data_IF_240924695201
#
_entry.id   IF_240924695201
#
_cell.length_a   1.000
_cell.length_b   1.000
_cell.length_c   1.000
_cell.angle_alpha   90.00
_cell.angle_beta   90.00
_cell.angle_gamma   90.00
#
_symmetry.space_group_name_H-M   'P 1'
#
loop_
_entity.id
_entity.type
_entity.pdbx_description
1 polymer ?
#
# COMPACT_ATOMS: atom_id res chain seq x y z
N UNK A 1 16.79 -24.50 -16.89
CA UNK A 1 16.42 -23.85 -16.34
C UNK A 1 17.65 -22.83 -16.13
N UNK A 2 17.09 -21.53 -15.69
CA UNK A 2 17.71 -20.02 -15.67
C UNK A 2 19.00 -19.95 -14.68
N UNK A 3 20.29 -19.22 -14.68
CA UNK A 3 20.66 -18.78 -13.82
C UNK A 3 20.27 -18.71 -12.34
N UNK A 4 20.63 -19.24 -11.57
CA UNK A 4 20.65 -19.26 -9.85
C UNK A 4 21.30 -18.33 -9.92
N UNK A 5 20.90 -17.34 -8.76
CA UNK A 5 21.85 -16.30 -8.02
C UNK A 5 21.49 -15.92 -6.63
N UNK A 6 22.13 -15.58 -5.53
CA UNK A 6 22.48 -15.29 -4.67
C UNK A 6 21.86 -13.80 -4.50
N UNK A 7 20.43 -13.58 -3.88
CA UNK A 7 19.88 -12.30 -4.03
C UNK A 7 19.66 -11.74 -2.75
N UNK A 8 20.17 -10.59 -2.19
CA UNK A 8 19.60 -10.08 -0.66
C UNK A 8 18.58 -8.82 -1.47
N UNK A 9 17.46 -9.03 -0.23
CA UNK A 9 16.08 -8.25 -0.20
C UNK A 9 16.15 -7.45 0.87
N UNK A 10 16.47 -6.32 0.85
CA UNK A 10 16.06 -5.08 1.83
C UNK A 10 15.04 -4.69 2.48
N UNK A 11 14.41 -5.16 3.32
CA UNK A 11 13.38 -4.64 3.87
C UNK A 11 12.27 -6.01 4.19
N UNK A 12 11.84 -6.42 5.38
CA UNK A 12 10.86 -7.36 5.82
C UNK A 12 9.63 -7.03 6.00
N UNK A 13 8.83 -6.07 5.06
CA UNK A 13 7.85 -5.56 5.23
C UNK A 13 6.81 -6.81 3.40
N UNK A 14 5.66 -6.36 3.38
CA UNK A 14 5.04 -7.20 2.78
C UNK A 14 5.36 -7.30 1.08
N UNK A 15 5.92 -5.96 0.88
CA UNK A 15 6.72 -5.86 -1.10
C UNK A 15 8.14 -7.01 -0.75
N UNK A 16 9.18 -6.76 0.17
CA UNK A 16 9.92 -7.28 0.36
C UNK A 16 10.01 -9.20 0.60
N UNK A 17 8.74 -9.30 1.56
CA UNK A 17 8.49 -10.34 1.49
C UNK A 17 8.11 -11.53 0.29
N UNK A 18 6.84 -10.93 -0.23
CA UNK A 18 6.59 -11.41 -1.76
C UNK A 18 7.51 -11.37 -2.84
N UNK A 19 8.34 -10.22 -3.08
CA UNK A 19 9.81 -10.24 -3.33
C UNK A 19 11.03 -11.78 -3.16
N UNK A 20 11.18 -11.57 -1.91
CA UNK A 20 11.33 -13.08 -1.39
C UNK A 20 11.13 -14.57 -2.00
N UNK A 21 9.51 -14.51 -1.69
CA UNK A 21 9.31 -15.74 -2.32
C UNK A 21 9.16 -15.93 -3.63
N UNK A 22 8.98 -14.75 -4.27
CA UNK A 22 9.06 -15.58 -5.92
C UNK A 22 10.14 -15.54 -6.34
N UNK A 23 11.36 -14.73 -5.90
CA UNK A 23 12.21 -15.41 -6.38
C UNK A 23 13.07 -16.67 -5.47
N UNK A 24 12.53 -17.09 -4.61
CA UNK A 24 12.99 -18.19 -4.10
C UNK A 24 11.70 -19.49 -4.92
N UNK A 25 10.98 -19.49 -5.81
CA UNK A 25 10.09 -19.82 -6.04
C UNK A 25 10.92 -20.08 -7.76
N UNK A 26 11.76 -19.05 -7.94
CA UNK A 26 12.49 -19.22 -9.61
C UNK A 26 13.59 -19.91 -9.02
N UNK A 27 13.76 -20.67 -8.01
CA UNK A 27 15.51 -21.32 -7.56
C UNK A 27 16.69 -20.47 -7.19
N UNK A 28 16.28 -19.23 -7.03
CA UNK A 28 17.23 -18.40 -6.34
C UNK A 28 17.67 -18.65 -4.89
N UNK A 29 18.65 -18.03 -4.34
CA UNK A 29 19.09 -18.16 -2.96
C UNK A 29 19.06 -16.83 -2.22
N UNK A 30 17.71 -16.82 -1.29
CA UNK A 30 17.66 -15.77 -1.15
C UNK A 30 17.88 -15.26 0.46
N UNK A 31 18.37 -14.08 0.71
CA UNK A 31 18.78 -13.45 2.20
C UNK A 31 18.38 -12.03 2.12
N UNK A 32 17.26 -12.36 3.30
CA UNK A 32 16.29 -11.59 3.69
C UNK A 32 16.91 -10.79 4.56
N UNK A 33 16.88 -9.37 4.38
CA UNK A 33 17.90 -7.84 5.72
C UNK A 33 16.64 -7.64 6.08
N UNK A 34 16.43 -7.08 7.56
CA UNK A 34 15.43 -6.26 8.08
C UNK A 34 15.98 -5.52 9.58
N UNK A 35 15.51 -4.69 9.52
CA UNK A 35 16.29 -3.70 10.92
C UNK A 35 15.77 -3.59 11.83
N UNK A 36 14.41 -3.38 12.09
CA UNK A 36 13.82 -3.47 13.21
C UNK A 36 12.70 -5.38 13.70
N UNK A 37 12.11 -5.92 12.49
CA UNK A 37 11.41 -6.75 12.54
C UNK A 37 10.53 -7.42 11.22
N UNK A 38 10.27 -8.56 11.15
CA UNK A 38 8.96 -8.46 9.99
C UNK A 38 8.19 -7.81 10.52
N UNK A 39 7.15 -7.08 9.35
CA UNK A 39 6.30 -6.34 8.97
C UNK A 39 5.96 -5.46 10.01
N UNK A 40 7.22 -4.69 10.88
CA UNK A 40 7.29 -3.44 11.87
C UNK A 40 6.94 -2.20 10.97
N UNK A 41 7.14 -1.93 9.80
CA UNK A 41 6.18 -0.59 9.63
C UNK A 41 4.81 -0.66 8.87
N UNK A 42 5.19 -0.43 7.92
CA UNK A 42 3.27 0.15 6.98
C UNK A 42 2.61 -1.47 6.87
N UNK A 43 3.54 -2.52 6.67
CA UNK A 43 2.94 -4.00 6.43
C UNK A 43 2.01 -4.12 8.01
N UNK A 44 2.22 -3.54 9.31
CA UNK A 44 2.02 -4.17 10.54
C UNK A 44 0.81 -3.75 10.53
N UNK A 45 0.17 -2.48 10.65
CA UNK A 45 -1.34 -1.92 10.80
C UNK A 45 -2.17 -1.22 9.39
N UNK A 46 -1.78 -1.60 8.37
CA UNK A 46 -2.46 -1.10 6.89
C UNK A 46 -4.19 -1.69 7.12
N UNK A 47 -4.84 -1.34 5.90
CA UNK A 47 -6.52 -1.51 6.20
C UNK A 47 -6.99 -2.86 5.68
N UNK A 48 -5.80 -3.76 5.55
CA UNK A 48 -5.94 -5.35 5.02
C UNK A 48 -6.23 -5.42 3.56
N UNK A 49 -6.61 -4.54 2.99
CA UNK A 49 -7.48 -4.44 1.41
C UNK A 49 -6.64 -4.93 0.29
N UNK A 50 -6.40 -6.18 -0.33
CA UNK A 50 -6.29 -5.85 -1.75
C UNK A 50 -7.02 -5.25 -2.77
N UNK A 51 -7.26 -3.97 -2.67
CA UNK A 51 -7.77 -3.32 -3.56
C UNK A 51 -7.45 -2.97 -4.84
N UNK A 52 -7.51 -4.22 -5.60
CA UNK A 52 -7.68 -4.47 -7.18
C UNK A 52 -8.26 -3.36 -8.16
N UNK A 53 -9.45 -2.71 -7.03
CA UNK A 53 -10.58 -1.91 -7.83
C UNK A 53 -9.75 -0.35 -7.90
N UNK A 54 -8.67 -0.08 -6.98
CA UNK A 54 -8.36 1.55 -6.89
C UNK A 54 -7.24 1.47 -7.67
N UNK A 55 -7.65 1.45 -9.44
CA UNK A 55 -6.64 2.39 -10.09
C UNK A 55 -6.78 3.66 -10.37
N UNK A 56 -7.56 4.51 -9.50
CA UNK A 56 -7.27 6.12 -9.52
C UNK A 56 -6.07 6.71 -8.56
N UNK A 57 -5.12 7.16 -9.41
CA UNK A 57 -4.05 7.99 -8.53
C UNK A 57 -4.61 8.80 -7.95
N UNK A 58 -3.70 9.11 -6.49
CA UNK A 58 -4.07 10.04 -5.69
C UNK A 58 -4.24 11.50 -6.37
N UNK A 59 -2.90 11.75 -6.83
CA UNK A 59 -2.48 13.12 -7.53
C UNK A 59 -3.42 13.24 -8.99
N UNK A 60 -4.83 13.41 -8.40
CA UNK A 60 -6.07 13.88 -9.95
C UNK A 60 -6.23 15.25 -9.99
N UNK A 61 -7.09 14.95 -11.45
CA UNK A 61 -7.28 16.60 -11.93
C UNK A 61 -7.93 17.16 -10.83
N UNK A 62 -8.09 18.43 -10.01
CA UNK A 62 -9.28 18.70 -9.52
C UNK A 62 -8.75 18.69 -7.95
N UNK A 63 -7.57 17.77 -7.62
CA UNK A 63 -6.96 17.99 -6.16
C UNK A 63 -6.59 18.52 -5.91
N UNK A 64 -5.82 20.28 -6.57
CA UNK A 64 -5.83 21.52 -5.77
C UNK A 64 -6.77 22.28 -5.04
N UNK A 65 -7.81 22.12 -5.61
CA UNK A 65 -9.17 22.59 -4.95
C UNK A 65 -10.12 21.91 -3.79
N UNK A 66 -9.44 20.46 -3.74
CA UNK A 66 -9.40 19.41 -2.54
C UNK A 66 -8.92 20.11 -1.22
N UNK A 67 -7.23 20.00 -1.84
CA UNK A 67 -6.29 20.58 -1.10
C UNK A 67 -6.70 21.38 -0.34
N UNK A 68 -6.87 22.36 -0.67
CA UNK A 68 -6.98 23.98 -0.17
C UNK A 68 -8.25 23.86 1.19
N UNK A 69 -9.45 23.12 0.99
CA UNK A 69 -10.34 22.74 1.88
C UNK A 69 -9.90 21.78 2.66
N UNK A 70 -9.04 20.73 2.68
CA UNK A 70 -8.17 19.96 3.39
C UNK A 70 -6.96 20.74 4.75
N UNK A 71 -6.84 21.51 3.94
CA UNK A 71 -5.46 22.17 3.94
C UNK A 71 -6.41 23.17 5.71
N UNK A 72 -7.61 23.85 5.73
CA UNK A 72 -7.88 24.26 6.19
C UNK A 72 -9.13 23.48 7.57
N UNK A 73 -9.11 22.66 7.02
CA UNK A 73 -9.32 21.23 8.34
C UNK A 73 -8.40 20.67 8.87
N UNK A 74 -8.08 21.32 9.99
CA UNK A 74 -6.73 20.32 11.08
C UNK A 74 -6.78 19.01 11.48
N UNK A 75 -8.37 18.27 10.87
CA UNK A 75 -8.47 17.11 11.03
C UNK A 75 -9.17 16.10 9.55
N UNK A 76 -9.03 17.34 8.84
CA UNK A 76 -9.36 16.21 7.46
C UNK A 76 -8.81 14.91 7.11
N UNK A 77 -8.78 14.83 6.02
CA UNK A 77 -8.44 13.88 5.63
C UNK A 77 -6.85 13.61 5.31
N UNK A 78 -6.65 14.77 5.03
CA UNK A 78 -5.59 15.51 4.37
C UNK A 78 -5.09 16.20 5.10
N UNK A 79 -3.72 16.34 5.78
CA UNK A 79 -2.80 17.46 6.52
C UNK A 79 -1.44 17.53 6.07
N UNK A 80 -1.22 18.68 6.34
CA UNK A 80 0.70 18.91 6.00
C UNK A 80 1.11 19.41 7.80
N UNK A 81 2.12 18.83 8.21
CA UNK A 81 2.66 19.41 9.91
C UNK A 81 3.05 20.74 9.12
N UNK A 82 2.71 21.70 10.28
CA UNK A 82 3.46 22.86 9.45
C UNK A 82 4.82 23.10 9.71
N UNK A 83 5.55 22.57 10.84
CA UNK A 83 7.07 22.50 10.77
C UNK A 83 7.71 21.62 9.63
N UNK A 84 7.18 20.97 9.37
CA UNK A 84 8.02 20.19 8.19
C UNK A 84 7.49 20.77 6.71
N UNK A 85 6.43 21.71 6.34
CA UNK A 85 6.00 22.38 5.31
C UNK A 85 7.04 22.82 3.92
N UNK A 86 8.35 23.26 4.82
CA UNK A 86 9.77 23.72 3.57
C UNK A 86 10.48 22.32 3.42
N UNK A 87 10.07 21.27 4.43
CA UNK A 87 10.89 20.46 3.67
C UNK A 87 10.14 19.39 2.57
N UNK A 88 8.64 19.44 2.81
CA UNK A 88 8.03 18.44 2.16
C UNK A 88 7.66 19.43 0.77
N UNK A 89 7.89 21.11 0.56
CA UNK A 89 7.22 21.47 -0.45
C UNK A 89 7.56 21.14 -1.97
N UNK A 90 8.81 20.60 -1.85
CA UNK A 90 9.72 20.02 -3.48
C UNK A 90 8.65 18.49 -3.95
N UNK A 91 8.50 18.04 -2.76
CA UNK A 91 7.47 16.92 -3.26
C UNK A 91 5.77 17.40 -3.41
N UNK A 92 5.19 18.15 -2.80
CA UNK A 92 3.83 19.18 -2.69
C UNK A 92 3.94 19.16 -4.54
N UNK A 93 5.27 20.21 -4.92
CA UNK A 93 4.64 20.38 -6.25
C UNK A 93 4.84 19.64 -7.45
N UNK A 94 6.26 18.35 -6.98
CA UNK A 94 5.69 17.23 -8.05
C UNK A 94 4.46 16.51 -8.17
N UNK A 95 3.56 16.42 -6.75
CA UNK A 95 2.71 15.86 -6.57
C UNK A 95 1.47 16.68 -7.53
N UNK A 96 1.54 18.02 -7.32
CA UNK A 96 0.46 18.86 -8.29
C UNK A 96 1.10 18.74 -9.67
N UNK A 97 1.60 18.48 -9.98
CA UNK A 97 2.88 18.29 -11.76
C UNK A 97 2.14 17.00 -11.92
N UNK A 98 1.79 16.23 -11.46
CA UNK A 98 1.55 14.38 -11.34
C UNK A 98 -0.04 15.02 -12.05
N UNK A 99 -0.46 15.46 -11.22
CA UNK A 99 -1.87 15.48 -11.26
C UNK A 99 -2.75 16.33 -12.76
N UNK A 100 -1.34 16.84 -13.49
CA UNK A 100 -2.26 17.40 -15.17
C UNK A 100 -2.34 16.06 -15.74
N UNK A 101 -3.22 16.26 -16.35
CA UNK A 101 -4.06 15.17 -17.57
C UNK A 101 -3.53 13.96 -18.77
N UNK A 102 -2.65 14.40 -18.51
CA UNK A 102 -1.23 13.87 -19.44
C UNK A 102 -0.51 12.39 -18.34
N UNK A 103 0.13 12.84 -17.81
CA UNK A 103 0.76 12.63 -16.37
C UNK A 103 -0.21 11.16 -15.50
N UNK A 104 -1.63 12.00 -15.16
CA UNK A 104 -3.02 11.40 -14.88
C UNK A 104 -3.70 10.08 -15.14
N UNK A 105 -3.06 10.52 -17.14
CA UNK A 105 -3.64 9.68 -17.72
C UNK A 105 -2.96 7.89 -17.68
N UNK A 106 -1.64 8.84 -17.93
CA UNK A 106 -0.29 7.34 -17.63
C UNK A 106 -0.36 6.37 -16.89
N UNK A 107 -0.67 7.30 -15.34
CA UNK A 107 -0.13 6.74 -14.05
C UNK A 107 -1.65 5.96 -13.61
N UNK A 108 -2.75 5.92 -14.50
CA UNK A 108 -3.96 5.47 -14.45
C UNK A 108 -3.81 4.00 -14.97
N UNK A 109 -2.98 3.97 -16.61
CA UNK A 109 -2.98 2.43 -17.25
C UNK A 109 -1.63 2.01 -16.65
N UNK A 110 -1.10 2.22 -16.28
CA UNK A 110 0.27 1.71 -15.34
C UNK A 110 -0.35 0.85 -13.89
N UNK A 111 -1.21 2.22 -13.18
CA UNK A 111 -2.03 1.48 -12.04
C UNK A 111 -2.58 0.28 -12.34
N UNK A 112 -3.76 0.46 -12.99
CA UNK A 112 -4.55 -0.97 -13.47
C UNK A 112 -3.47 -2.07 -14.23
N UNK A 113 -2.43 -1.79 -15.53
CA UNK A 113 -1.90 -3.10 -15.35
C UNK A 113 -0.64 -3.66 -14.54
N UNK A 114 -0.42 -2.57 -13.32
CA UNK A 114 0.16 -3.61 -12.09
C UNK A 114 -1.36 -4.16 -11.28
N UNK A 115 -2.27 -3.51 -10.77
CA UNK A 115 -3.82 -4.11 -10.79
C UNK A 115 -3.95 -5.88 -11.07
N UNK A 116 -4.39 -5.49 -12.58
CA UNK A 116 -4.31 -6.91 -13.20
C UNK A 116 -3.11 -7.90 -12.79
N UNK A 117 -2.23 -7.01 -12.76
CA UNK A 117 -0.76 -8.76 -12.59
C UNK A 117 -0.85 -8.96 -10.77
N UNK A 118 -1.15 -7.91 -10.20
CA UNK A 118 -1.36 -8.44 -8.67
C UNK A 118 -2.64 -9.36 -9.08
N UNK A 119 -3.85 -8.91 -9.60
CA UNK A 119 -4.78 -10.09 -9.55
C UNK A 119 -4.36 -11.91 -9.88
N UNK A 120 -3.45 -11.52 -10.94
CA UNK A 120 -3.23 -12.95 -11.96
C UNK A 120 -2.07 -13.79 -10.57
N UNK A 121 -1.13 -12.94 -9.59
CA UNK A 121 -0.05 -13.62 -8.99
C UNK A 121 -0.46 -13.77 -7.70
N UNK A 122 -1.21 -12.86 -7.27
CA UNK A 122 -1.99 -13.05 -5.52
C UNK A 122 -2.43 -14.84 -5.88
N UNK A 123 -3.28 -15.28 -6.41
CA UNK A 123 -3.80 -16.51 -6.31
C UNK A 123 -2.69 -17.74 -6.35
N UNK A 124 -1.52 -17.10 -7.56
CA UNK A 124 0.02 -18.34 -7.93
C UNK A 124 0.55 -18.33 -6.54
N UNK A 125 0.91 -16.82 -5.55
CA UNK A 125 1.42 -17.07 -4.32
C UNK A 125 0.21 -17.77 -3.24
N UNK A 126 -0.45 -17.44 -2.92
CA UNK A 126 -1.15 -17.74 -2.31
C UNK A 126 -0.94 -19.52 -2.27
N UNK A 127 -1.43 -20.48 -3.46
CA UNK A 127 -1.20 -21.48 -3.91
C UNK A 127 -0.03 -22.33 -2.99
N UNK A 128 1.03 -21.75 -3.48
CA UNK A 128 2.32 -22.04 -3.22
C UNK A 128 2.96 -21.74 -1.57
N UNK A 129 2.56 -21.15 -1.05
CA UNK A 129 2.85 -20.35 0.47
C UNK A 129 1.33 -21.56 1.17
N UNK A 130 0.64 -22.06 0.97
CA UNK A 130 -0.82 -22.64 1.22
C UNK A 130 -1.61 -21.35 2.66
N UNK A 131 -1.85 -20.84 1.93
CA UNK A 131 -1.87 -19.14 3.03
C UNK A 131 -3.98 -18.79 2.11
N UNK A 132 -4.05 -19.65 1.36
CA UNK A 132 -5.56 -19.28 1.41
C UNK A 132 -6.58 -18.74 1.44
N UNK A 133 -6.76 -19.89 2.89
CA UNK A 133 -7.75 -19.38 4.14
C UNK A 133 -7.23 -18.22 4.94
N UNK A 134 -5.85 -16.89 4.89
CA UNK A 134 -6.26 -16.24 5.16
C UNK A 134 -6.20 -15.04 4.51
N UNK A 135 -7.04 -14.79 2.84
CA UNK A 135 -7.55 -14.15 2.48
C UNK A 135 -9.67 -14.48 2.42
N UNK A 136 -10.23 -13.42 2.38
CA UNK A 136 -11.65 -13.28 2.23
C UNK A 136 -11.98 -12.85 1.19
N UNK A 137 -12.87 -12.36 0.62
CA UNK A 137 -13.46 -12.85 -0.83
C UNK A 137 -14.34 -11.59 -0.29
N UNK A 138 -14.78 -10.83 0.52
CA UNK A 138 -15.91 -10.17 1.50
C UNK A 138 -16.28 -8.53 0.40
N UNK A 139 -15.58 -8.13 -0.44
CA UNK A 139 -15.90 -7.17 -1.57
C UNK A 139 -15.44 -5.83 -0.16
N UNK A 140 -15.76 -4.54 -1.27
CA UNK A 140 -15.46 -3.20 -0.14
C UNK A 140 -17.28 -2.97 -0.98
N UNK A 141 -17.74 -1.97 0.37
CA UNK A 141 -18.97 -1.05 0.22
C UNK A 141 -18.06 0.56 0.24
N UNK A 142 -18.64 0.59 -0.58
CA UNK A 142 -18.71 2.47 -0.74
C UNK A 142 -19.51 3.00 -0.10
N UNK A 143 -19.71 3.91 0.96
CA UNK A 143 -20.99 4.39 0.91
C UNK A 143 -21.17 6.23 0.79
N UNK A 144 -22.21 6.71 1.15
CA UNK A 144 -22.62 7.70 0.34
C UNK A 144 -24.05 8.35 1.28
N UNK A 145 -23.17 9.59 1.36
CA UNK A 145 -24.47 10.42 2.10
C UNK A 145 -25.30 11.24 1.47
N UNK A 146 -25.19 11.65 0.31
CA UNK A 146 -26.14 11.96 -0.56
C UNK A 146 -25.89 11.83 -2.63
N UNK A 147 -27.31 11.58 -2.74
CA UNK A 147 -27.30 11.23 -4.44
C UNK A 147 -26.33 12.08 -5.02
N UNK A 148 -25.89 13.59 -4.86
CA UNK A 148 -24.92 13.88 -5.08
C UNK A 148 -23.24 13.57 -5.85
N UNK A 149 -23.17 13.23 -4.35
CA UNK A 149 -21.72 12.52 -3.75
C UNK A 149 -21.54 10.52 -4.81
N UNK A 150 -22.63 10.10 -4.39
CA UNK A 150 -23.17 9.45 -5.46
C UNK A 150 -22.78 9.23 -7.15
N UNK A 151 -23.42 9.98 -7.20
CA UNK A 151 -23.71 10.50 -8.95
C UNK A 151 -22.24 10.71 -9.55
N UNK A 152 -21.40 11.55 -8.38
CA UNK A 152 -20.17 11.96 -9.36
C UNK A 152 -18.98 10.82 -9.15
N UNK A 153 -19.36 9.97 -7.95
CA UNK A 153 -18.59 8.41 -8.08
C UNK A 153 -18.99 7.49 -8.71
N UNK A 154 -20.09 7.33 -8.97
CA UNK A 154 -20.56 6.89 -10.35
C UNK A 154 -20.46 6.76 -11.67
N UNK A 155 -19.23 7.96 -11.85
CA UNK A 155 -19.09 8.04 -13.03
C UNK A 155 -17.52 7.79 -13.13
N UNK A 156 -17.27 7.60 -11.89
CA UNK A 156 -15.60 7.24 -12.17
C UNK A 156 -15.53 5.51 -11.44
N UNK A 157 -16.68 4.87 -11.09
CA UNK A 157 -16.95 3.38 -11.19
C UNK A 157 -16.63 2.73 -12.76
N UNK A 158 -17.78 3.82 -13.47
CA UNK A 158 -18.26 3.58 -15.05
C UNK A 158 -16.65 3.63 -15.80
N UNK A 159 -16.36 4.84 -15.10
CA UNK A 159 -14.68 4.70 -15.94
C UNK A 159 -13.81 3.53 -15.28
N UNK A 160 -13.71 2.40 -14.02
CA UNK A 160 -13.04 1.35 -13.50
C UNK A 160 -13.80 0.47 -14.34
N UNK A 161 -14.81 0.37 -14.90
CA UNK A 161 -15.61 -0.77 -15.74
C UNK A 161 -14.78 -1.22 -17.38
N UNK A 162 -14.44 -0.01 -17.71
CA UNK A 162 -13.42 0.03 -19.08
C UNK A 162 -12.05 -0.56 -18.70
N UNK A 163 -11.88 -0.55 -17.83
CA UNK A 163 -10.26 -1.40 -17.23
C UNK A 163 -10.74 -3.12 -16.53
N UNK A 164 -11.98 -3.30 -17.09
CA UNK A 164 -12.80 -4.73 -16.34
C UNK A 164 -12.64 -4.95 -15.06
N UNK A 165 -13.05 -4.20 -14.03
CA UNK A 165 -13.15 -3.76 -12.98
C UNK A 165 -15.03 -3.41 -12.58
N UNK A 166 -15.16 -4.86 -11.89
CA UNK A 166 -17.06 -4.88 -11.72
C UNK A 166 -17.37 -4.44 -10.24
N UNK A 167 -18.93 -3.65 -10.17
CA UNK A 167 -19.38 -3.15 -9.21
C UNK A 167 -20.16 -3.28 -9.38
N UNK A 168 -21.05 -3.38 -8.28
CA UNK A 168 -22.93 -3.37 -7.83
C UNK A 168 -23.37 -1.88 -7.86
N UNK A 169 -24.60 -1.30 -7.70
CA UNK A 169 -25.14 -0.04 -6.80
C UNK A 169 -25.87 -0.23 -5.85
N UNK A 170 -26.47 0.35 -4.92
CA UNK A 170 -27.40 -0.13 -3.83
C UNK A 170 -28.18 1.48 -3.71
N UNK A 171 -29.50 1.17 -3.57
CA UNK A 171 -30.16 2.31 -3.04
C UNK A 171 -30.40 2.64 -1.85
N UNK A 172 -30.54 3.20 -0.85
CA UNK A 172 -30.80 3.15 0.44
C UNK A 172 -31.41 1.66 0.86
N UNK A 173 -32.59 1.47 0.38
CA UNK A 173 -33.27 0.34 1.07
C UNK A 173 -32.27 -1.06 0.87
N UNK A 174 -31.68 -1.55 -0.37
CA UNK A 174 -31.08 -2.37 -0.71
C UNK A 174 -29.78 -2.37 0.23
N UNK A 175 -29.47 -1.32 0.37
CA UNK A 175 -28.21 -0.64 1.46
C UNK A 175 -28.18 -1.39 2.29
N UNK A 176 -28.96 -0.80 3.46
CA UNK A 176 -29.65 -1.05 4.76
C UNK A 176 -29.59 -2.39 4.76
N UNK A 177 -30.48 -3.44 4.21
CA UNK A 177 -30.49 -4.79 3.79
C UNK A 177 -29.24 -5.19 3.64
N UNK A 178 -28.59 -4.96 2.47
CA UNK A 178 -26.89 -5.73 2.08
C UNK A 178 -26.07 -5.70 3.70
N UNK A 179 -25.92 -4.38 4.07
CA UNK A 179 -25.21 -4.26 5.73
C UNK A 179 -26.00 -3.62 6.41
N UNK A 180 -26.40 -4.05 7.22
CA UNK A 180 -27.33 -3.61 8.79
C UNK A 180 -25.87 -2.86 9.50
N UNK A 181 -27.37 -1.92 10.18
CA UNK A 181 -26.55 -1.54 11.34
C UNK A 181 -25.53 0.33 10.65
N UNK A 182 -26.05 0.55 9.49
CA UNK A 182 -25.46 1.61 9.05
C UNK A 182 -26.52 2.45 9.60
N UNK A 183 -25.80 3.57 9.77
CA UNK A 183 -26.49 5.05 10.01
C UNK A 183 -27.36 5.63 9.11
N UNK A 184 -29.17 5.75 9.33
CA UNK A 184 -29.98 6.47 8.37
C UNK A 184 -29.35 7.46 6.82
N UNK A 185 -28.35 8.09 7.74
CA UNK A 185 -27.76 9.14 6.57
C UNK A 185 -27.11 8.50 5.10
N UNK A 186 -26.98 7.05 5.43
CA UNK A 186 -26.18 6.69 3.77
C UNK A 186 -27.68 6.68 3.30
N UNK A 187 -27.73 7.10 1.71
CA UNK A 187 -28.69 7.21 1.10
C UNK A 187 -28.45 6.12 -0.19
N UNK A 188 -27.14 5.84 -0.49
CA UNK A 188 -26.54 5.10 -1.52
C UNK A 188 -25.22 4.40 -1.16
N UNK A 189 -24.89 2.99 -1.91
CA UNK A 189 -24.01 2.27 -1.49
C UNK A 189 -23.35 1.84 -3.26
N UNK A 190 -22.10 1.54 -3.49
CA UNK A 190 -21.25 1.09 -4.45
C UNK A 190 -20.53 -0.11 -3.58
N UNK A 191 -20.37 -1.22 -4.30
CA UNK A 191 -20.16 -2.39 -3.70
C UNK A 191 -18.83 -2.76 -4.72
N UNK A 192 -17.74 -3.02 -4.80
CA UNK A 192 -16.61 -3.46 -5.17
C UNK A 192 -16.33 -4.96 -4.85
N UNK A 193 -16.89 -5.76 -5.87
CA UNK A 193 -16.63 -7.20 -5.03
C UNK A 193 -15.74 -8.06 -5.88
N UNK A 194 -14.16 -7.04 -6.81
CA UNK A 194 -13.31 -7.13 -6.66
C UNK A 194 -12.21 -7.29 -5.37
N UNK A 195 -12.58 -6.86 -4.62
CA UNK A 195 -12.13 -6.36 -3.37
C UNK A 195 -11.62 -7.45 -2.51
N UNK A 196 -10.65 -8.04 -2.17
CA UNK A 196 -10.53 -8.72 -0.76
C UNK A 196 -9.58 -8.22 -0.01
N UNK A 197 -9.68 -8.48 1.14
CA UNK A 197 -8.98 -8.67 2.34
C UNK A 197 -8.25 -9.38 2.66
N UNK A 198 -6.97 -9.28 3.26
CA UNK A 198 -6.10 -10.09 4.28
C UNK A 198 -6.83 -10.40 5.73
N UNK A 199 -6.98 -11.37 6.40
CA UNK A 199 -7.00 -11.56 7.49
C UNK A 199 -6.37 -10.86 8.68
N UNK A 200 -5.65 -10.53 8.90
CA UNK A 200 -4.67 -9.45 9.76
C UNK A 200 -3.46 -9.46 8.89
N UNK A 201 -3.12 -7.84 8.40
CA UNK A 201 -1.67 -7.87 7.63
C UNK A 201 -0.26 -8.27 8.61
N UNK A 202 -0.41 -7.74 9.63
CA UNK A 202 0.59 -8.40 10.15
C UNK A 202 0.71 -10.05 10.63
N UNK A 203 -0.38 -10.95 10.29
CA UNK A 203 -0.10 -12.27 10.36
C UNK A 203 0.16 -12.51 9.47
N UNK A 204 -0.65 -11.78 8.26
CA UNK A 204 -0.31 -12.52 7.31
C UNK A 204 0.90 -12.37 6.80
N UNK A 205 2.08 -11.24 6.83
CA UNK A 205 3.33 -11.13 6.87
C UNK A 205 4.17 -12.27 7.50
N UNK A 206 4.01 -12.45 8.75
CA UNK A 206 4.32 -13.55 9.46
C UNK A 206 4.25 -14.21 9.12
N UNK A 207 2.96 -15.39 8.43
CA UNK A 207 3.45 -16.08 7.68
C UNK A 207 3.78 -16.63 6.57
N UNK A 208 3.62 -15.52 5.58
CA UNK A 208 4.95 -15.39 4.40
C UNK A 208 6.47 -15.71 4.91
N UNK A 209 6.51 -14.90 6.23
CA UNK A 209 8.11 -15.56 6.82
C UNK A 209 8.26 -16.75 7.21
N UNK A 210 7.61 -17.24 7.59
CA UNK A 210 7.37 -18.74 8.16
C UNK A 210 7.80 -19.80 7.08
N UNK A 211 6.88 -19.56 6.03
CA UNK A 211 7.18 -20.06 5.00
C UNK A 211 8.77 -20.05 4.12
N UNK A 212 8.88 -18.45 3.94
CA UNK A 212 10.30 -18.74 3.86
C UNK A 212 11.38 -18.75 4.29
N UNK A 213 11.33 -19.37 5.74
CA UNK A 213 12.27 -19.97 6.68
C UNK A 213 12.06 -21.42 6.42
N UNK A 214 11.19 -21.95 6.42
CA UNK A 214 11.16 -23.75 6.44
C UNK A 214 11.79 -23.48 4.81
N UNK A 215 11.38 -22.97 4.31
CA UNK A 215 12.26 -22.78 2.41
C UNK A 215 13.81 -22.88 2.24
N UNK A 216 14.40 -22.14 3.60
CA UNK A 216 16.06 -22.39 3.74
C UNK A 216 16.04 -20.47 2.92
N UNK A 217 15.54 -19.34 3.82
CA UNK A 217 15.55 -18.30 3.74
C UNK A 217 16.37 -17.86 4.38
N UNK A 218 17.82 -17.28 4.43
CA UNK A 218 18.81 -16.63 5.08
C UNK A 218 18.23 -15.68 5.98
N UNK A 219 17.66 -15.24 7.21
CA UNK A 219 17.41 -14.07 7.97
C UNK A 219 18.46 -13.79 8.01
N UNK A 220 18.59 -12.07 7.88
CA UNK A 220 19.67 -11.45 8.98
C UNK A 220 18.81 -10.55 9.53
N UNK A 221 18.63 -9.97 10.71
CA UNK A 221 18.04 -8.89 11.70
C UNK A 221 18.78 -7.83 11.91
N UNK A 222 19.60 -7.29 11.17
CA UNK A 222 20.80 -5.75 11.09
C UNK A 222 19.74 -4.81 10.20
N UNK A 223 20.60 -3.86 10.59
CA UNK A 223 20.12 -2.52 9.43
C UNK A 223 21.23 -2.09 8.46
N UNK A 224 20.81 -2.17 7.22
CA UNK A 224 21.49 -1.90 5.66
C UNK A 224 22.57 -0.59 5.89
N UNK A 225 23.62 0.02 6.08
CA UNK A 225 24.58 1.10 5.89
C UNK A 225 24.44 1.60 4.94
N UNK A 226 25.51 0.52 3.81
CA UNK A 226 25.51 1.16 2.98
C UNK A 226 25.03 -0.61 1.51
N UNK A 227 25.26 0.06 0.00
CA UNK A 227 24.82 -1.01 -0.98
C UNK A 227 26.17 -0.68 -2.10
N UNK A 228 26.84 -2.27 -2.62
CA UNK A 228 27.27 -2.02 -3.36
C UNK A 228 26.90 -3.00 -4.69
N UNK A 229 27.81 -3.20 -5.27
CA UNK A 229 27.47 -3.64 -6.74
C UNK A 229 27.59 -4.88 -6.65
N UNK A 230 28.56 -5.36 -5.40
CA UNK A 230 28.66 -6.95 -5.42
C UNK A 230 27.88 -7.40 -3.60
N UNK A 231 26.98 -6.72 -3.14
CA UNK A 231 26.88 -6.98 -1.52
C UNK A 231 26.08 -5.65 -0.93
N UNK A 232 26.13 -6.18 0.22
CA UNK A 232 25.63 -5.14 1.52
C UNK A 232 26.35 -4.91 2.61
N UNK A 233 26.69 -3.28 3.56
CA UNK A 233 27.46 -3.49 4.51
C UNK A 233 26.06 -3.08 5.45
N UNK A 234 26.16 -3.81 6.60
CA UNK A 234 25.59 -3.54 7.61
C UNK A 234 26.00 -2.66 8.35
N UNK A 235 25.12 -2.17 9.92
CA UNK A 235 25.47 -1.17 10.58
C UNK A 235 26.46 -1.55 11.28
N UNK A 236 26.98 -2.73 11.89
CA UNK A 236 27.86 -3.43 12.28
C UNK A 236 29.55 -3.96 11.81
N UNK A 237 29.10 -3.07 10.25
CA UNK A 237 30.25 -3.18 9.33
C UNK A 237 30.78 -4.92 8.99
N UNK A 238 29.10 -5.38 9.18
CA UNK A 238 29.29 -7.06 8.47
C UNK A 238 29.04 -6.62 6.53
N UNK A 239 29.66 -7.17 6.22
CA UNK A 239 29.04 -7.50 4.52
C UNK A 239 28.52 -8.84 3.90
N UNK A 240 27.78 -8.55 3.50
CA UNK A 240 26.71 -9.79 2.87
C UNK A 240 26.77 -9.71 1.24
N UNK A 241 27.81 -10.98 0.65
CA UNK A 241 28.28 -10.36 -0.77
C UNK A 241 26.64 -11.21 -1.36
N UNK A 242 26.17 -10.94 -2.93
CA UNK A 242 25.29 -11.15 -2.91
C UNK A 242 25.40 -10.79 -5.07
N UNK A 243 24.92 -11.64 -5.57
CA UNK A 243 25.04 -11.43 -7.29
C UNK A 243 23.66 -9.88 -7.51
N UNK A 244 23.01 -10.05 -6.66
CA UNK A 244 21.95 -9.01 -7.28
C UNK A 244 21.07 -8.38 -5.63
N UNK A 245 20.84 -7.15 -5.70
CA UNK A 245 20.42 -6.58 -4.44
C UNK A 245 19.03 -6.04 -4.79
N UNK A 246 17.86 -6.02 -3.83
CA UNK A 246 16.62 -5.71 -4.17
C UNK A 246 16.18 -4.45 -3.35
N UNK A 247 16.37 -3.66 -3.49
CA UNK A 247 15.48 -2.25 -2.00
C UNK A 247 14.31 -2.27 -2.15
N UNK A 248 13.75 -3.11 -0.92
CA UNK A 248 12.67 -2.86 -0.70
C UNK A 248 12.00 -1.99 1.18
N UNK A 249 12.83 -1.23 1.35
CA UNK A 249 12.92 -0.75 2.48
C UNK A 249 12.11 0.17 3.18
N UNK A 250 10.85 0.33 2.26
CA UNK A 250 9.76 0.94 2.63
C UNK A 250 10.16 2.62 2.43
N UNK A 251 9.83 3.87 3.06
CA UNK A 251 10.16 4.99 3.16
C UNK A 251 11.70 5.32 3.33
N UNK A 252 12.11 4.27 4.12
CA UNK A 252 13.98 4.52 4.30
C UNK A 252 14.66 4.26 2.89
N UNK A 253 14.02 3.32 2.01
CA UNK A 253 14.78 3.28 0.37
C UNK A 253 14.96 4.18 0.27
N UNK A 254 14.83 5.89 0.30
CA UNK A 254 15.07 7.09 -0.42
C UNK A 254 16.98 6.96 0.02
N UNK A 255 17.11 7.26 1.30
CA UNK A 255 18.24 6.97 1.76
C UNK A 255 19.37 5.95 0.95
N UNK A 256 19.05 4.77 0.90
CA UNK A 256 19.40 3.85 0.79
C UNK A 256 19.94 4.80 -1.11
N UNK A 257 18.72 5.08 -1.64
CA UNK A 257 18.78 4.84 -3.35
C UNK A 257 19.88 6.50 -3.83
N UNK A 258 19.29 7.75 -2.61
CA UNK A 258 20.03 8.60 -2.89
C UNK A 258 21.95 8.77 -2.84
N UNK A 259 21.89 7.57 -1.98
CA UNK A 259 23.37 6.85 -1.25
C UNK A 259 24.32 6.45 -3.11
N UNK A 260 23.51 5.96 -3.64
CA UNK A 260 23.19 5.09 -5.75
C UNK A 260 23.30 6.47 -6.08
N UNK A 261 23.20 7.50 -6.00
CA UNK A 261 22.68 8.82 -6.76
C UNK A 261 21.55 9.19 -7.36
N UNK A 262 20.59 8.66 -7.00
CA UNK A 262 18.91 8.18 -7.13
C UNK A 262 18.46 9.45 -6.71
N UNK A 263 17.73 10.31 -6.44
CA UNK A 263 17.19 11.08 -5.76
C UNK A 263 15.82 10.98 -5.98
N UNK A 264 15.28 10.14 -5.90
CA UNK A 264 14.03 9.93 -6.23
C UNK A 264 12.62 10.56 -4.49
N UNK A 265 11.90 11.06 -5.09
CA UNK A 265 10.90 12.43 -4.42
C UNK A 265 9.78 11.25 -3.36
N UNK A 266 10.49 10.02 -2.80
CA UNK A 266 10.22 9.39 -1.92
C UNK A 266 9.85 10.29 -0.09
N UNK A 267 8.37 10.12 0.07
CA UNK A 267 8.46 10.32 1.97
C UNK A 267 7.22 9.15 2.66
N UNK A 268 7.48 9.73 3.86
CA UNK A 268 7.15 8.47 4.60
C UNK A 268 5.45 9.14 4.87
N UNK A 269 4.05 9.36 4.30
CA UNK A 269 2.89 9.73 4.25
C UNK A 269 2.78 9.07 5.55
N UNK A 270 2.07 9.58 6.46
CA UNK A 270 1.43 8.61 7.83
C UNK A 270 0.35 8.43 7.80
N UNK A 271 -0.10 7.71 8.27
CA UNK A 271 -1.48 6.72 7.97
C UNK A 271 -1.87 6.19 9.86
N UNK A 272 -3.11 6.79 10.07
CA UNK A 272 -3.24 6.74 11.69
C UNK A 272 -4.91 5.18 11.48
N UNK A 273 -4.69 4.71 12.60
CA UNK A 273 -6.20 3.80 12.72
C UNK A 273 -6.19 3.48 14.14
N UNK A 274 -7.49 2.94 14.68
CA UNK A 274 -7.78 1.75 16.18
C UNK A 274 -8.30 1.01 15.84
N UNK A 275 -7.32 -0.17 15.89
CA UNK A 275 -8.19 -1.74 16.06
C UNK A 275 -9.00 -1.53 17.55
N UNK A 276 -10.25 -1.94 17.08
CA UNK A 276 -11.18 -2.58 18.25
C UNK A 276 -11.28 -3.72 18.43
N UNK A 277 -11.72 -4.14 19.28
CA UNK A 277 -12.17 -5.61 19.85
C UNK A 277 -13.03 -6.61 18.69
N UNK A 278 -12.95 -7.85 18.76
CA UNK A 278 -13.52 -8.49 17.99
C UNK A 278 -15.09 -7.86 18.23
N UNK A 279 -15.11 -7.69 19.57
CA UNK A 279 -16.89 -7.44 19.59
C UNK A 279 -17.59 -6.80 19.60
N UNK A 280 -16.65 -5.53 18.64
CA UNK A 280 -16.67 -4.45 18.60
C UNK A 280 -18.15 -4.04 17.27
N UNK A 281 -17.50 -4.81 16.98
CA UNK A 281 -19.28 -5.34 15.90
C UNK A 281 -19.18 -6.79 14.62
N UNK A 282 -19.68 -7.60 15.15
CA UNK A 282 -19.68 -9.52 15.12
C UNK A 282 -20.15 -9.55 13.81
N UNK A 283 -20.95 -8.59 13.67
CA UNK A 283 -21.65 -9.29 12.02
C UNK A 283 -21.35 -7.92 10.78
N UNK A 284 -20.12 -6.91 11.00
CA UNK A 284 -19.53 -6.43 9.84
C UNK A 284 -18.62 -7.42 9.11
N UNK A 285 -18.95 -7.73 7.54
CA UNK A 285 -18.42 -8.61 7.13
C UNK A 285 -17.95 -7.72 5.94
N UNK A 286 -17.86 -6.94 5.94
CA UNK A 286 -17.54 -6.09 4.23
C UNK A 286 -16.79 -4.61 5.00
N UNK A 287 -15.29 -4.66 4.29
CA UNK A 287 -14.76 -3.36 4.45
C UNK A 287 -15.77 -2.07 3.97
N UNK A 288 -16.03 -1.22 4.93
CA UNK A 288 -16.98 0.08 4.11
C UNK A 288 -15.53 1.15 4.33
N UNK A 289 -16.35 1.56 3.00
CA UNK A 289 -15.41 3.05 2.29
C UNK A 289 -15.74 4.07 2.44
N UNK A 290 -15.74 5.21 3.15
CA UNK A 290 -16.28 6.33 3.67
C UNK A 290 -15.65 7.54 2.61
N UNK A 291 -15.36 7.50 1.41
CA UNK A 291 -14.50 8.42 0.54
C UNK A 291 -14.45 9.77 0.82
N UNK A 292 -15.48 10.43 1.39
CA UNK A 292 -15.84 11.65 1.53
C UNK A 292 -15.26 12.42 2.93
N UNK A 293 -15.05 11.10 3.80
CA UNK A 293 -14.21 11.67 4.82
C UNK A 293 -12.40 10.83 5.05
N UNK A 294 -12.55 10.65 4.07
CA UNK A 294 -11.05 9.51 3.76
C UNK A 294 -10.64 8.80 5.00
N UNK A 295 -11.50 8.05 5.55
CA UNK A 295 -11.15 6.60 6.37
C UNK A 295 -11.80 5.31 5.70
N UNK A 296 -11.90 3.98 6.15
CA UNK A 296 -12.49 2.60 6.12
C UNK A 296 -12.43 2.23 7.49
N UNK A 297 -13.54 1.26 7.50
CA UNK A 297 -13.63 0.50 8.95
C UNK A 297 -13.62 -1.55 7.62
N UNK A 298 -12.58 -1.96 8.58
CA UNK A 298 -12.44 -3.38 8.29
C UNK A 298 -12.38 -4.25 9.16
N UNK A 299 -13.29 -5.30 8.85
CA UNK A 299 -13.24 -6.42 9.64
C UNK A 299 -11.88 -7.37 9.58
N UNK A 300 -11.13 -7.18 10.82
CA UNK A 300 -10.26 -8.09 10.45
C UNK A 300 -10.39 -9.27 12.02
N UNK A 301 -9.71 -10.75 11.76
CA UNK A 301 -9.93 -11.78 12.09
C UNK A 301 -9.59 -11.25 13.92
N UNK A 302 -9.28 -10.55 14.22
CA UNK A 302 -8.79 -9.79 15.55
C UNK A 302 -9.37 -8.51 16.17
N UNK A 303 -10.22 -8.48 15.12
CA UNK A 303 -11.25 -6.70 15.68
C UNK A 303 -11.50 -6.21 14.35
N UNK A 304 -11.93 -4.76 14.76
CA UNK A 304 -12.67 -3.75 13.70
C UNK A 304 -11.51 -2.63 13.80
N UNK A 305 -10.99 -2.19 12.25
CA UNK A 305 -10.06 -1.89 12.63
C UNK A 305 -10.61 -0.16 11.88
N UNK A 306 -11.17 0.51 12.22
CA UNK A 306 -11.78 2.32 11.69
C UNK A 306 -9.78 2.97 11.41
N UNK A 307 -9.51 3.28 10.45
CA UNK A 307 -8.53 3.82 9.87
C UNK A 307 -8.18 4.83 8.69
N UNK A 308 -7.16 4.56 8.28
CA UNK A 308 -7.23 6.54 7.27
C UNK A 308 -6.04 7.45 7.40
N UNK A 309 -6.34 8.53 7.16
CA UNK A 309 -6.05 9.73 6.96
C UNK A 309 -4.82 9.88 6.28
N UNK A 310 -4.00 11.14 5.95
CA UNK A 310 -2.66 11.36 5.28
C UNK A 310 -2.37 12.42 6.25
N UNK A 311 -1.56 11.73 6.35
CA UNK A 311 -0.37 13.12 7.32
C UNK A 311 1.14 13.51 6.31
N UNK A 312 1.31 14.39 6.18
CA UNK A 312 2.74 14.73 5.81
C UNK A 312 3.83 15.77 6.97
N UNK A 313 4.29 14.41 7.01
CA UNK A 313 5.70 15.07 7.72
C UNK A 313 7.10 14.52 7.76
N UNK A 314 8.09 14.48 8.43
CA UNK A 314 9.27 14.31 8.21
C UNK A 314 9.30 12.58 9.42
N UNK A 315 10.04 11.92 9.02
CA UNK A 315 10.18 10.23 9.46
C UNK A 315 10.46 10.53 11.10
N UNK A 316 10.77 11.79 11.46
CA UNK A 316 10.97 11.92 13.03
C UNK A 316 10.30 12.76 13.90
N UNK A 317 9.34 13.13 13.38
CA UNK A 317 8.16 14.08 13.57
C UNK A 317 7.42 13.36 14.83
N UNK A 318 6.74 13.60 16.27
CA UNK A 318 6.03 12.63 16.37
C UNK A 318 4.54 12.48 16.07
N UNK A 319 4.10 11.50 16.72
CA UNK A 319 2.77 10.76 16.16
C UNK A 319 1.47 11.75 16.62
N UNK A 320 0.65 12.09 15.92
CA UNK A 320 -0.44 13.10 16.37
C UNK A 320 -2.06 11.97 16.12
N UNK A 321 -1.92 11.05 17.58
CA UNK A 321 -3.36 10.65 17.60
C UNK A 321 -4.66 11.02 17.76
N UNK A 322 -4.60 12.35 18.15
CA UNK A 322 -6.06 13.26 17.78
C UNK A 322 -6.55 12.57 16.06
N UNK A 323 -6.00 12.13 15.18
CA UNK A 323 -6.40 11.85 14.30
C UNK A 323 -7.06 10.76 14.08
N UNK A 324 -6.57 10.00 14.51
CA UNK A 324 -7.32 8.43 14.84
C UNK A 324 -8.96 8.43 16.10
N UNK A 325 -8.02 9.32 16.88
CA UNK A 325 -9.38 9.52 17.63
C UNK A 325 -10.86 10.21 16.81
N UNK A 326 -10.45 10.93 16.03
CA UNK A 326 -11.62 11.82 15.38
C UNK A 326 -12.11 10.84 14.34
N UNK A 327 -11.16 10.22 13.89
CA UNK A 327 -12.08 9.09 12.90
C UNK A 327 -12.77 8.26 13.62
N UNK A 328 -12.40 7.95 14.86
CA UNK A 328 -12.91 7.14 15.67
C UNK A 328 -14.43 7.55 16.16
N UNK A 329 -14.47 8.69 16.18
CA UNK A 329 -15.19 9.58 17.00
C UNK A 329 -16.55 9.96 15.38
N UNK A 330 -15.95 9.97 14.07
CA UNK A 330 -16.86 9.90 13.51
C UNK A 330 -17.62 8.64 12.89
N UNK A 331 -16.40 7.54 12.93
CA UNK A 331 -16.93 5.61 12.68
C UNK A 331 -18.64 5.76 13.98
N UNK A 332 -18.17 6.01 15.14
CA UNK A 332 -19.42 5.95 15.74
C UNK A 332 -20.52 6.82 15.44
N UNK A 333 -20.80 7.92 15.17
CA UNK A 333 -21.97 8.76 14.48
C UNK A 333 -22.50 8.18 13.36
N UNK A 334 -21.80 7.26 12.20
CA UNK A 334 -21.82 6.58 11.05
C UNK A 334 -22.78 5.37 11.47
N UNK A 335 -21.76 4.70 12.09
CA UNK A 335 -21.98 3.17 11.94
C UNK A 335 -22.81 2.60 13.81
N UNK A 336 -24.25 2.90 14.33
CA UNK A 336 -24.39 2.88 15.37
C UNK A 336 -24.65 2.13 16.09
N UNK A 337 -23.90 0.65 15.03
CA UNK A 337 -23.80 -0.93 15.82
C UNK A 337 -22.19 -0.88 16.32
N UNK A 338 -21.63 0.01 15.71
CA UNK A 338 -20.22 -0.20 16.26
C UNK A 338 -19.99 0.34 17.62
N UNK A 339 -19.34 -0.48 18.42
CA UNK A 339 -18.91 -0.26 19.75
C UNK A 339 -17.38 0.50 19.72
N UNK A 340 -16.84 1.70 20.14
CA UNK A 340 -16.13 1.81 20.12
C UNK A 340 -14.97 2.53 20.74
N UNK A 341 -15.38 1.12 22.22
CA UNK A 341 -14.63 1.45 23.60
C UNK A 341 -13.28 0.20 23.20
N UNK A 342 -12.11 0.44 23.91
CA UNK A 342 -10.67 -0.71 24.34
C UNK A 342 -10.34 -0.92 22.83
N UNK A 343 -10.19 0.56 21.96
CA UNK A 343 -9.05 0.60 20.98
C UNK A 343 -7.66 0.51 21.07
N UNK A 344 -7.06 0.01 20.29
CA UNK A 344 -5.25 0.66 20.01
C UNK A 344 -5.32 1.04 19.18
N UNK A 345 -4.58 2.16 19.36
CA UNK A 345 -3.88 3.31 17.98
C UNK A 345 -2.70 2.83 17.62
N UNK A 346 -2.46 2.86 16.40
CA UNK A 346 -1.01 3.20 15.50
C UNK A 346 -1.35 3.80 14.31
N UNK A 347 0.18 4.25 14.34
CA UNK A 347 0.49 4.54 13.13
C UNK A 347 1.59 4.53 12.09
N UNK A 348 1.27 4.50 10.94
CA UNK A 348 2.32 3.86 9.79
C UNK A 348 2.69 4.83 9.15
N UNK A 349 3.88 4.73 8.28
CA UNK A 349 4.25 5.86 7.13
C UNK A 349 4.38 4.77 5.82
N UNK A 350 3.99 5.17 5.25
CA UNK A 350 3.37 4.81 4.02
C UNK A 350 4.43 5.62 2.81
N UNK A 351 5.34 4.92 1.68
CA UNK A 351 6.47 4.94 1.20
C UNK A 351 5.44 5.79 -0.17
N UNK A 352 5.05 7.11 0.10
CA UNK A 352 4.52 7.58 -1.12
C UNK A 352 5.47 8.43 -1.90
N UNK A 353 5.55 8.36 -3.45
CA UNK A 353 5.47 8.73 -4.12
C UNK A 353 4.41 10.07 -5.11
N UNK A 354 4.76 11.36 -5.77
CA UNK A 354 4.24 12.52 -6.15
C UNK A 354 3.37 11.78 -7.43
N UNK A 355 3.54 10.84 -7.85
CA UNK A 355 2.60 10.33 -9.19
C UNK A 355 2.18 8.83 -8.85
N UNK A 356 2.29 8.78 -7.21
CA UNK A 356 1.84 7.18 -7.25
C UNK A 356 2.05 6.12 -7.82
N UNK A 357 3.06 6.05 -8.44
CA UNK A 357 3.19 4.95 -8.97
C UNK A 357 4.28 4.19 -8.11
N UNK A 358 5.00 3.08 -8.22
CA UNK A 358 5.84 2.24 -7.38
C UNK A 358 7.57 2.60 -8.14
N UNK A 359 8.05 2.71 -7.42
CA UNK A 359 9.76 2.13 -8.74
C UNK A 359 10.18 0.97 -8.75
N UNK A 360 10.36 0.28 -9.30
CA UNK A 360 10.69 -1.52 -10.11
C UNK A 360 11.26 -1.11 -11.03
N UNK A 361 12.78 -0.85 -10.76
CA UNK A 361 13.48 -0.67 -12.14
C UNK A 361 14.96 -1.01 -11.37
N UNK A 362 16.13 -1.02 -12.04
CA UNK A 362 17.53 -1.12 -11.73
C UNK A 362 17.70 0.55 -11.35
N UNK A 363 18.53 0.08 -10.67
CA UNK A 363 19.16 1.42 -9.96
C UNK A 363 20.30 2.44 -11.71
N UNK A 364 20.21 3.49 -11.21
CA UNK A 364 21.27 4.04 -12.21
C UNK A 364 22.73 3.75 -11.71
N UNK A 365 23.07 3.28 -10.75
CA UNK A 365 24.56 2.64 -10.54
C UNK A 365 25.00 1.40 -11.11
N UNK A 366 23.80 0.52 -11.28
CA UNK A 366 24.04 -1.23 -11.38
C UNK A 366 22.89 -1.60 -11.87
N UNK A 367 23.24 -2.44 -12.62
CA UNK A 367 22.25 -3.27 -13.17
C UNK A 367 22.10 -4.80 -12.02
N UNK A 368 22.75 -4.58 -10.98
CA UNK A 368 22.83 -5.86 -10.09
C UNK A 368 22.39 -5.62 -9.03
N UNK A 369 21.55 -3.73 -8.67
CA UNK A 369 20.67 -3.71 -7.44
C UNK A 369 19.68 -3.35 -8.26
N UNK A 370 18.67 -3.58 -7.34
CA UNK A 370 16.90 -3.24 -7.94
C UNK A 370 16.32 -2.77 -6.93
N UNK A 371 15.19 -1.37 -7.23
CA UNK A 371 14.26 -0.72 -6.27
C UNK A 371 12.82 -1.81 -6.59
N UNK A 372 12.18 -1.84 -5.45
CA UNK A 372 11.08 -2.07 -5.04
C UNK A 372 10.42 -1.42 -4.12
N UNK A 373 10.05 -0.03 -3.89
CA UNK A 373 9.37 0.25 -3.23
C UNK A 373 8.59 1.67 -3.43
N UNK A 374 7.55 2.53 -2.76
CA UNK A 374 7.27 3.43 -3.03
C UNK A 374 5.25 2.99 -3.51
N UNK A 375 5.09 2.53 -3.08
CA UNK A 375 3.75 1.60 -3.21
C UNK A 375 2.43 2.30 -2.68
N UNK A 376 2.86 3.55 -2.04
CA UNK A 376 2.15 4.25 -1.02
C UNK A 376 1.10 3.40 -0.38
N UNK A 377 -0.09 4.13 -0.68
CA UNK A 377 -0.75 3.06 0.30
C UNK A 377 -1.57 1.42 -0.32
N UNK A 378 -0.99 1.24 -1.52
CA UNK A 378 -1.22 -0.21 -2.38
C UNK A 378 0.02 -1.60 -2.36
N UNK A 379 1.03 -1.09 -1.46
CA UNK A 379 1.59 -1.79 -0.99
C UNK A 379 1.25 -3.14 -0.82
N UNK A 380 0.49 -3.76 -0.31
CA UNK A 380 -0.21 -4.72 0.33
C UNK A 380 -0.43 -5.70 -1.25
N UNK A 381 -1.27 -5.16 -2.10
CA UNK A 381 -2.27 -5.50 -3.33
C UNK A 381 -0.86 -5.28 -4.40
N UNK A 382 -0.40 -4.48 -4.53
CA UNK A 382 0.78 -4.62 -5.45
C UNK A 382 1.83 -5.65 -4.72
N UNK A 383 2.38 -6.14 -4.22
CA UNK A 383 3.30 -6.93 -3.74
C UNK A 383 3.64 -7.96 -4.00
N UNK A 384 2.55 -9.01 -4.64
CA UNK A 384 2.76 -10.20 -5.61
C UNK A 384 3.74 -9.60 -7.06
N UNK A 385 2.46 -8.50 -7.55
CA UNK A 385 3.01 -8.04 -8.86
C UNK A 385 4.46 -7.51 -9.01
N UNK A 386 5.20 -6.59 -8.15
CA UNK A 386 6.15 -6.11 -7.97
C UNK A 386 7.30 -7.50 -7.67
N UNK A 387 7.18 -8.52 -6.92
CA UNK A 387 7.72 -10.23 -6.86
C UNK A 387 7.70 -10.34 -8.33
N UNK A 388 6.88 -10.32 -8.98
CA UNK A 388 7.09 -11.09 -10.62
C UNK A 388 8.33 -10.15 -10.96
N UNK A 389 7.67 -8.75 -11.35
CA UNK A 389 8.59 -7.63 -12.26
C UNK A 389 9.67 -7.58 -11.35
N UNK A 390 10.31 -7.66 -10.24
CA UNK A 390 11.62 -8.16 -9.99
C UNK A 390 12.19 -9.07 -9.92
N UNK A 391 11.52 -10.37 -10.32
CA UNK A 391 12.47 -11.86 -10.74
C UNK A 391 12.35 -11.20 -12.16
N UNK A 392 11.23 -10.85 -13.19
CA UNK A 392 11.62 -10.38 -14.58
C UNK A 392 12.92 -9.95 -14.78
N UNK A 393 13.18 -8.66 -13.88
CA UNK A 393 14.61 -8.13 -14.07
C UNK A 393 15.36 -8.15 -13.79
N UNK A 394 15.23 -9.51 -12.82
CA UNK A 394 16.64 -10.38 -12.56
C UNK A 394 16.92 -11.13 -13.54
N UNK A 395 16.12 -11.56 -14.10
CA UNK A 395 16.18 -12.70 -15.45
C UNK A 395 16.82 -12.02 -16.96
N UNK A 396 16.56 -10.67 -16.75
CA UNK A 396 16.65 -10.14 -17.91
C UNK A 396 15.66 -10.10 -19.39
N UNK A 397 14.12 -10.52 -18.42
CA UNK A 397 12.94 -10.09 -19.27
C UNK A 397 12.11 -8.79 -19.04
N UNK A 398 11.79 -8.79 -20.45
CA UNK A 398 10.84 -7.24 -20.61
C UNK A 398 9.32 -7.37 -20.12
N UNK A 399 8.61 -7.51 -19.31
CA UNK A 399 7.52 -7.22 -19.12
C UNK A 399 6.94 -6.98 -20.58
N UNK A 400 5.85 -7.52 -21.16
CA UNK A 400 5.73 -7.00 -22.79
C UNK A 400 4.24 -6.14 -21.88
N UNK A 401 3.21 -6.33 -20.86
CA UNK A 401 2.05 -5.39 -20.65
C UNK A 401 2.31 -4.59 -19.83
N UNK A 402 3.55 -3.94 -19.32
CA UNK A 402 3.39 -3.20 -17.99
C UNK A 402 4.24 -2.04 -18.50
N UNK A 403 4.30 -0.12 -19.08
CA UNK A 403 5.13 0.50 -18.93
C UNK A 403 6.21 0.36 -18.14
N UNK A 404 6.98 -0.43 -18.08
CA UNK A 404 8.46 -0.23 -17.25
C UNK A 404 9.55 1.13 -16.90
N UNK A 405 9.11 1.84 -18.00
CA UNK A 405 9.74 3.12 -17.88
C UNK A 405 9.17 3.87 -16.83
N UNK A 406 7.66 3.69 -17.01
CA UNK A 406 6.89 4.86 -16.01
C UNK A 406 7.30 4.46 -14.20
N UNK A 407 7.69 3.18 -14.09
CA UNK A 407 8.27 2.17 -12.91
C UNK A 407 9.78 2.75 -12.71
N UNK A 408 10.20 3.53 -13.85
CA UNK A 408 12.01 3.29 -13.52
C UNK A 408 11.70 4.68 -12.51
N UNK A 409 13.24 4.69 -12.34
CA UNK A 409 13.73 5.59 -11.10
C UNK A 409 14.47 6.72 -12.32
N UNK A 410 14.34 6.75 -13.11
CA UNK A 410 14.89 7.99 -13.99
C UNK A 410 13.75 8.82 -14.52
N UNK A 411 12.25 8.48 -14.47
CA UNK A 411 10.98 9.26 -14.41
C UNK A 411 11.58 10.97 -13.45
N UNK A 412 12.32 10.56 -12.67
CA UNK A 412 12.39 11.53 -11.94
C UNK A 412 13.67 12.83 -11.78
N UNK A 413 14.08 12.13 -12.61
CA UNK A 413 15.62 12.98 -13.14
C UNK A 413 15.44 14.29 -14.20
#
# INVERSE_FOLDING_TARGET
MGKSYHVVVIGGGIVGLNTAERLLADGHQVTLVEKTGIAAGASFGNAAGLAISDIMPLASPGIVKKAIKWFLDPVGPFAVVPQDLFKVMPWLIKFLKAARPAQFKTSIDVQASLMHLAAETYPKMLERTGLQDMVRTNGALHLYESEASFKADLEKWKFREKHGITFQTFDKTALHQFQPGLSDRFVAGIYANTWKSVSNPNDFCHAIFAYLTEKGVNFVQKGVKNVKNDGVELEDSTEIKADKIVIAAGPWSKTLAAALGDNIPLIGERGYNTTLPKSAWEELDHTLVFSDHGFVVTPLANGVRVGGASEIASLDSPANYKRSEHMLNKADKFLPALNTEGGEQWMGRRPSIPDTLPVISYSSASDSIIYAFGHGHLGLTQSTATGELVANLIQGEKPNKINMNALGAARFK
#
